data_IF_983797733224
#
_entry.id   IF_983797733224
#
_cell.length_a   1.000
_cell.length_b   1.000
_cell.length_c   1.000
_cell.angle_alpha   90.00
_cell.angle_beta   90.00
_cell.angle_gamma   90.00
#
_symmetry.space_group_name_H-M   'P 1'
#
loop_
_entity.id
_entity.type
_entity.pdbx_description
1 polymer ?
#
# COMPACT_ATOMS: atom_id res chain seq x y z
N UNK A 1 -5.50 12.56 13.08
CA UNK A 1 -6.91 11.05 13.01
C UNK A 1 -6.04 10.47 12.02
N UNK A 2 -5.84 9.09 13.08
CA UNK A 2 -4.75 8.08 12.57
C UNK A 2 -4.85 6.97 12.21
N UNK A 3 -6.43 6.28 12.20
CA UNK A 3 -7.06 5.37 11.59
C UNK A 3 -6.99 4.66 10.29
N UNK A 4 -6.29 4.04 9.90
CA UNK A 4 -5.90 3.71 8.15
C UNK A 4 -4.78 4.88 7.85
N UNK A 5 -4.82 3.98 6.09
CA UNK A 5 -3.40 4.55 5.43
C UNK A 5 -4.42 5.01 4.25
N UNK A 6 -5.69 4.85 3.80
CA UNK A 6 -6.11 4.99 2.60
C UNK A 6 -6.41 6.40 2.43
N UNK A 7 -6.94 6.84 3.05
CA UNK A 7 -7.35 8.32 2.80
C UNK A 7 -6.25 9.44 3.43
N UNK A 8 -5.59 9.23 4.74
CA UNK A 8 -4.74 9.83 5.20
C UNK A 8 -3.38 9.00 5.41
N UNK A 9 -2.33 9.90 5.74
CA UNK A 9 -1.27 9.34 5.51
C UNK A 9 -0.35 8.32 6.65
N UNK A 10 -1.60 8.43 7.89
CA UNK A 10 -0.91 7.27 8.71
C UNK A 10 0.27 6.82 9.35
N UNK A 11 0.35 5.76 9.04
CA UNK A 11 1.95 5.09 9.57
C UNK A 11 2.93 5.54 7.78
N UNK A 12 2.35 5.59 7.20
CA UNK A 12 2.83 6.15 5.78
C UNK A 12 3.98 7.23 6.10
N UNK A 13 3.58 8.15 6.80
CA UNK A 13 4.17 9.29 7.54
C UNK A 13 5.73 9.04 7.21
N UNK A 14 6.11 7.76 8.06
CA UNK A 14 7.55 7.08 8.08
C UNK A 14 7.68 6.19 7.29
N UNK A 15 6.76 5.32 6.70
CA UNK A 15 6.76 4.00 5.97
C UNK A 15 6.49 3.93 4.45
N UNK A 16 7.21 5.08 4.16
CA UNK A 16 6.86 5.82 2.57
C UNK A 16 8.46 5.31 1.51
N UNK A 17 9.34 5.10 2.99
CA UNK A 17 10.81 4.49 1.56
C UNK A 17 11.53 6.24 1.78
N UNK A 18 10.92 7.27 1.90
CA UNK A 18 11.96 8.33 2.29
C UNK A 18 12.48 8.84 3.54
N UNK A 19 12.26 8.18 4.77
CA UNK A 19 13.22 8.00 5.82
C UNK A 19 14.17 7.13 5.76
N UNK A 20 15.72 7.46 4.91
CA UNK A 20 16.81 6.65 5.38
C UNK A 20 17.62 7.06 6.08
N UNK A 21 18.50 5.96 6.68
CA UNK A 21 19.37 5.73 7.44
C UNK A 21 20.36 6.53 7.06
N UNK A 22 21.50 6.96 8.21
CA UNK A 22 22.93 6.99 7.54
C UNK A 22 23.55 6.13 6.75
N UNK A 23 23.49 4.97 7.39
CA UNK A 23 23.98 4.06 6.69
C UNK A 23 23.34 3.25 5.38
N UNK A 24 22.18 3.98 4.90
CA UNK A 24 21.01 3.85 3.80
C UNK A 24 20.01 2.77 3.64
N UNK A 25 19.64 2.77 5.19
CA UNK A 25 18.31 1.76 5.37
C UNK A 25 17.08 2.58 5.02
N UNK A 26 16.13 2.36 4.63
CA UNK A 26 14.57 2.94 4.16
C UNK A 26 13.93 2.22 5.33
N UNK A 27 13.18 3.04 5.92
CA UNK A 27 12.14 2.53 6.55
C UNK A 27 10.90 1.92 5.53
N UNK A 28 10.54 0.44 5.19
CA UNK A 28 10.34 0.27 3.52
C UNK A 28 8.81 0.52 3.87
N UNK A 29 7.80 0.47 2.72
CA UNK A 29 6.67 0.74 2.23
C UNK A 29 5.97 -0.68 2.20
N UNK A 30 6.53 -1.60 2.23
CA UNK A 30 5.96 -3.28 1.66
C UNK A 30 4.57 -3.44 2.82
N UNK A 31 3.53 -3.76 1.62
CA UNK A 31 1.88 -3.82 2.40
C UNK A 31 2.17 -5.18 3.40
N UNK A 32 3.33 -6.38 3.10
CA UNK A 32 3.94 -7.07 3.31
C UNK A 32 4.30 -6.73 5.41
N UNK A 33 4.31 -5.82 5.56
CA UNK A 33 5.18 -5.36 7.17
C UNK A 33 3.41 -5.22 8.13
N UNK A 34 2.27 -4.96 7.29
CA UNK A 34 1.22 -4.86 8.47
C UNK A 34 0.01 -5.97 7.69
N UNK A 35 -0.05 -6.32 6.26
CA UNK A 35 -1.25 -7.03 5.51
C UNK A 35 -0.74 -7.97 5.20
N UNK A 36 -1.25 -9.51 5.70
CA UNK A 36 -1.03 -10.64 4.57
C UNK A 36 -2.68 -10.20 3.83
N UNK A 37 -2.21 -10.20 2.28
CA UNK A 37 -3.05 -10.45 1.33
C UNK A 37 -2.83 -11.39 0.67
N UNK A 38 -4.45 -11.92 1.00
CA UNK A 38 -5.44 -13.45 0.99
C UNK A 38 -5.72 -13.57 -0.12
N UNK A 39 -6.77 -12.40 -0.69
CA UNK A 39 -7.37 -12.01 -1.81
C UNK A 39 -7.74 -10.75 -2.19
N UNK A 40 -7.88 -10.23 -3.04
CA UNK A 40 -8.26 -8.86 -4.06
C UNK A 40 -9.20 -9.23 -4.98
N UNK A 41 -9.97 -8.16 -5.21
CA UNK A 41 -11.40 -8.20 -5.83
C UNK A 41 -10.52 -8.04 -7.56
N UNK A 42 -9.96 -7.66 -7.74
CA UNK A 42 -8.97 -7.87 -8.94
C UNK A 42 -9.15 -9.18 -9.51
N UNK A 43 -8.68 -10.13 -8.43
CA UNK A 43 -8.21 -11.42 -8.95
C UNK A 43 -8.92 -12.35 -8.23
N UNK A 44 -10.05 -13.04 -9.26
CA UNK A 44 -10.79 -14.74 -8.42
C UNK A 44 -9.74 -15.58 -8.73
N UNK A 45 -8.86 -15.52 -8.47
CA UNK A 45 -7.81 -16.33 -8.11
C UNK A 45 -7.95 -17.59 -7.16
N UNK A 46 -8.17 -18.64 -6.96
CA UNK A 46 -8.58 -19.27 -6.20
C UNK A 46 -6.94 -19.41 -4.87
N UNK A 47 -7.68 -19.43 -3.24
CA UNK A 47 -7.12 -19.38 -2.48
C UNK A 47 -5.96 -20.38 -2.16
N UNK A 48 -5.41 -21.03 -2.97
CA UNK A 48 -4.51 -22.64 -2.80
C UNK A 48 -3.17 -21.77 -2.40
N UNK A 49 -2.75 -22.12 -0.83
CA UNK A 49 -1.65 -22.44 0.05
C UNK A 49 -1.82 -20.54 0.48
N UNK A 50 -1.92 -20.74 1.64
CA UNK A 50 -1.85 -19.37 2.52
C UNK A 50 -0.62 -18.55 1.88
N UNK A 51 0.05 -18.48 0.81
CA UNK A 51 0.84 -17.31 0.45
C UNK A 51 0.55 -15.90 0.04
N UNK A 52 0.80 -14.85 1.17
CA UNK A 52 0.63 -13.25 0.82
C UNK A 52 1.03 -12.84 -0.45
N UNK A 53 -0.03 -12.42 -1.12
CA UNK A 53 0.19 -11.89 -2.19
C UNK A 53 0.81 -10.68 -2.63
N UNK A 54 1.27 -9.76 -3.16
CA UNK A 54 1.57 -8.28 -3.25
C UNK A 54 0.11 -7.47 -3.78
N UNK A 55 0.23 -6.64 -3.18
CA UNK A 55 -1.13 -5.32 -3.69
C UNK A 55 -1.27 -4.95 -4.89
N UNK A 56 -2.06 -5.23 -6.02
CA UNK A 56 -2.60 -4.51 -6.86
C UNK A 56 -4.15 -3.70 -6.96
N UNK A 57 -3.33 -2.25 -7.21
CA UNK A 57 -4.29 -1.52 -7.22
C UNK A 57 -5.36 -1.78 -7.84
N UNK A 58 -6.60 -1.71 -8.02
CA UNK A 58 -8.21 -1.89 -8.51
C UNK A 58 -8.01 -1.30 -10.08
N UNK A 59 -7.26 -0.39 -10.43
CA UNK A 59 -7.51 0.21 -12.06
C UNK A 59 -6.32 0.23 -12.21
N UNK A 60 -5.53 0.38 -13.57
CA UNK A 60 -4.59 0.61 -14.41
C UNK A 60 -4.45 1.51 -13.90
N UNK A 61 -3.00 2.16 -12.84
CA UNK A 61 -2.38 3.48 -12.80
C UNK A 61 -1.25 3.36 -13.23
N UNK A 62 -0.44 3.17 -14.03
CA UNK A 62 0.87 2.58 -14.87
C UNK A 62 1.94 2.56 -13.73
N UNK A 63 2.76 3.64 -13.60
CA UNK A 63 4.18 3.48 -12.37
C UNK A 63 3.76 4.30 -11.34
N UNK A 64 2.39 4.23 -10.91
CA UNK A 64 1.92 5.13 -9.96
C UNK A 64 1.78 4.08 -8.53
N UNK A 65 1.76 2.94 -8.90
CA UNK A 65 2.02 1.77 -8.23
C UNK A 65 2.70 2.18 -6.28
N UNK A 66 3.79 2.78 -6.63
CA UNK A 66 5.19 3.18 -5.83
C UNK A 66 4.25 4.74 -4.68
N UNK A 67 2.93 5.26 -5.32
CA UNK A 67 2.22 6.40 -4.49
C UNK A 67 2.04 5.56 -3.29
N UNK A 68 1.33 6.83 -2.39
CA UNK A 68 0.79 6.41 -0.90
C UNK A 68 -0.59 6.75 -1.68
N UNK A 69 -1.49 5.82 -0.97
CA UNK A 69 -3.12 5.85 -1.55
C UNK A 69 -4.05 7.15 -1.09
N UNK A 70 -3.38 7.68 -0.09
CA UNK A 70 -4.18 8.98 0.38
C UNK A 70 -3.50 10.24 -0.89
N UNK A 71 -2.21 9.95 -2.05
CA UNK A 71 -2.21 10.86 -2.63
C UNK A 71 -3.10 11.10 -3.14
N UNK A 72 -4.03 10.41 -4.11
CA UNK A 72 -4.96 10.19 -5.12
C UNK A 72 -6.22 9.89 -4.19
N UNK A 73 -6.53 9.36 -3.14
CA UNK A 73 -7.60 9.24 -2.60
C UNK A 73 -7.36 10.24 -1.21
N UNK A 74 -7.78 11.22 -1.20
CA UNK A 74 -8.28 12.05 -0.05
C UNK A 74 -9.54 12.78 0.68
N UNK A 75 -9.84 11.66 0.28
CA UNK A 75 -12.05 11.43 1.01
C UNK A 75 -12.74 12.23 0.25
N UNK A 76 -12.80 12.72 -1.14
CA UNK A 76 -13.54 12.86 -2.11
C UNK A 76 -13.99 11.51 -2.93
N UNK A 77 -15.27 11.62 -3.73
CA UNK A 77 -15.47 10.93 -4.67
C UNK A 77 -14.15 10.45 -5.20
N UNK A 78 -13.58 9.09 -5.58
CA UNK A 78 -12.60 8.60 -6.16
C UNK A 78 -12.92 8.86 -8.24
N UNK A 79 -11.76 9.20 -8.46
CA UNK A 79 -12.28 9.67 -9.91
C UNK A 79 -12.66 8.23 -10.64
#
# INVERSE_FOLDING_TARGET
>A
NNIGHFYYPGCFRCHAGQLVSQEGKAISKECEICHTILGQETSRQPMVGVKGRPFRHPVEIGDLQAATCSECHSGGPGP
#
